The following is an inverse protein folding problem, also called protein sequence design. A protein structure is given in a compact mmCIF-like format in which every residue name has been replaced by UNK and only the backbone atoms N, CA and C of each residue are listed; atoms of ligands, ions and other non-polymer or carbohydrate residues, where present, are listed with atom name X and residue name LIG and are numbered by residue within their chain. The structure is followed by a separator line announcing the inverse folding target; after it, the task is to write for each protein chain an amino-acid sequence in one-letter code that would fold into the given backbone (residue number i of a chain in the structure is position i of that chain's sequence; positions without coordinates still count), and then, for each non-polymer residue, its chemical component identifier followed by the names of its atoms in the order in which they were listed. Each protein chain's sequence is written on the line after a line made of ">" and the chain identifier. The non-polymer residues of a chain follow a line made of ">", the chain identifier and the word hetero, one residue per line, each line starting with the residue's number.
data_IF_285691181524
#
_entry.id   IF_285691181524
#
_cell.length_a   1.000
_cell.length_b   1.000
_cell.length_c   1.000
_cell.angle_alpha   90.00
_cell.angle_beta   90.00
_cell.angle_gamma   90.00
#
_symmetry.space_group_name_H-M   'P 1'
#
loop_
_entity.id
_entity.type
_entity.pdbx_description
1 polymer ?
#
# COMPACT_ATOMS: atom_id res chain seq x y z
N UNK A 1 3.62 9.25 -22.04
CA UNK A 1 4.35 8.68 -21.45
C UNK A 1 4.31 7.08 -21.24
N UNK A 2 2.75 6.87 -21.49
CA UNK A 2 2.54 5.21 -21.50
C UNK A 2 3.39 4.58 -22.99
N UNK A 3 3.25 5.33 -23.81
CA UNK A 3 4.35 4.46 -24.79
C UNK A 3 5.76 4.52 -24.61
N UNK A 4 6.69 5.15 -23.82
CA UNK A 4 7.81 5.12 -23.23
C UNK A 4 7.67 4.11 -21.77
N UNK A 5 7.20 3.90 -20.97
CA UNK A 5 7.06 2.78 -20.08
C UNK A 5 6.15 1.89 -20.43
N UNK A 6 5.80 1.65 -21.44
CA UNK A 6 4.88 0.18 -21.65
C UNK A 6 3.97 -0.13 -20.46
N UNK A 7 3.41 0.18 -19.47
CA UNK A 7 2.76 -0.22 -18.28
C UNK A 7 1.91 -1.11 -18.88
N UNK A 8 1.70 -2.17 -17.82
CA UNK A 8 0.58 -3.28 -18.49
C UNK A 8 -1.03 -2.52 -17.82
N UNK A 9 -0.92 -1.61 -17.00
CA UNK A 9 -1.83 -0.79 -16.23
C UNK A 9 -1.89 0.56 -15.35
N UNK A 10 -3.03 1.48 -16.06
CA UNK A 10 -2.25 2.62 -15.29
C UNK A 10 -3.26 3.24 -13.93
N UNK A 11 -3.02 3.46 -13.10
CA UNK A 11 -3.87 3.35 -11.71
C UNK A 11 -3.98 4.77 -11.37
N UNK A 12 -5.39 5.43 -11.39
CA UNK A 12 -5.49 6.98 -10.89
C UNK A 12 -5.55 7.06 -9.55
N UNK A 13 -5.11 7.75 -8.89
CA UNK A 13 -4.46 8.25 -7.47
C UNK A 13 -5.34 9.55 -6.78
N UNK A 14 -7.02 9.25 -6.99
CA UNK A 14 -7.99 9.70 -5.22
C UNK A 14 -7.95 9.65 -4.52
N UNK A 15 -7.09 8.61 -3.37
CA UNK A 15 -6.62 8.73 -2.12
C UNK A 15 -5.74 9.28 -1.47
N UNK A 16 -4.74 10.31 -2.38
CA UNK A 16 -3.46 10.53 -1.26
C UNK A 16 -3.93 11.58 -0.08
N UNK A 17 -4.05 11.55 0.75
CA UNK A 17 -4.51 12.79 1.83
C UNK A 17 -3.32 13.62 2.40
N UNK A 18 -2.15 13.85 1.46
CA UNK A 18 -1.20 14.71 1.95
C UNK A 18 -1.36 16.13 1.63
N UNK A 19 -1.47 17.04 2.40
CA UNK A 19 -1.47 18.72 2.38
C UNK A 19 -0.55 19.18 1.10
N UNK A 20 0.29 18.75 0.41
CA UNK A 20 1.37 19.03 -0.56
C UNK A 20 0.59 18.76 -2.08
N UNK A 21 -0.46 17.57 -1.77
CA UNK A 21 -0.98 17.04 -3.14
C UNK A 21 -2.37 17.72 -3.24
N UNK A 22 -3.11 17.55 -1.73
CA UNK A 22 -4.47 17.99 -1.82
C UNK A 22 -4.76 19.45 -2.02
N UNK A 23 -3.50 20.54 -1.60
CA UNK A 23 -3.82 22.00 -1.99
C UNK A 23 -3.36 21.87 -3.63
N UNK A 24 -3.34 21.21 -4.14
CA UNK A 24 -2.69 21.31 -5.50
C UNK A 24 -4.00 20.94 -6.54
N UNK A 25 -5.57 20.44 -5.78
CA UNK A 25 -6.91 19.78 -6.33
C UNK A 25 -6.79 17.97 -6.75
N UNK A 26 -5.28 17.12 -6.21
CA UNK A 26 -5.30 16.24 -7.06
C UNK A 26 -5.49 15.10 -5.62
N UNK A 27 -5.35 13.95 -5.99
CA UNK A 27 -5.30 12.58 -4.62
C UNK A 27 -6.76 12.96 -4.18
N UNK A 28 -6.81 12.78 -2.71
CA UNK A 28 -8.18 12.91 -2.28
C UNK A 28 -8.89 13.80 -1.94
N UNK A 29 -8.57 15.16 -3.24
CA UNK A 29 -9.33 16.19 -2.97
C UNK A 29 -10.09 16.54 -4.38
N UNK A 30 -9.85 15.36 -5.10
CA UNK A 30 -10.66 15.52 -6.09
C UNK A 30 -12.25 14.96 -5.77
N UNK A 31 -12.40 13.97 -4.80
CA UNK A 31 -13.60 13.32 -4.29
C UNK A 31 -14.59 14.22 -3.71
N UNK A 32 -14.21 15.71 -3.77
CA UNK A 32 -15.13 17.05 -3.39
C UNK A 32 -15.97 17.12 -4.52
N UNK A 33 -14.96 17.01 -6.03
CA UNK A 33 -15.71 17.26 -6.73
C UNK A 33 -16.16 15.99 -8.06
N UNK A 34 -17.32 15.55 -8.05
CA UNK A 34 -17.26 14.23 -8.52
C UNK A 34 -17.20 14.36 -10.41
N UNK A 35 -17.90 15.91 -10.46
CA UNK A 35 -18.09 15.60 -11.92
C UNK A 35 -16.67 15.98 -12.29
N UNK A 36 -15.45 16.80 -11.88
CA UNK A 36 -14.00 16.88 -12.43
C UNK A 36 -13.40 15.54 -12.06
N UNK A 37 -13.87 14.76 -11.19
CA UNK A 37 -12.81 13.25 -11.16
C UNK A 37 -13.83 12.72 -12.49
N UNK A 38 -14.91 12.52 -12.47
CA UNK A 38 -15.50 11.97 -13.86
C UNK A 38 -14.89 12.19 -15.13
N UNK A 39 -14.57 13.77 -15.27
CA UNK A 39 -14.10 14.48 -16.60
C UNK A 39 -12.48 14.25 -16.57
N UNK A 40 -11.56 13.99 -15.71
CA UNK A 40 -10.10 13.43 -15.70
C UNK A 40 -10.08 12.31 -15.91
N UNK A 41 -10.91 11.27 -15.22
CA UNK A 41 -11.10 9.95 -15.28
C UNK A 41 -11.20 9.58 -16.75
N UNK A 42 -12.46 10.24 -17.33
CA UNK A 42 -12.70 9.74 -18.91
C UNK A 42 -11.59 9.73 -20.06
N UNK A 43 -11.06 11.41 -20.03
CA UNK A 43 -9.92 11.85 -20.68
C UNK A 43 -8.50 11.14 -20.25
N UNK A 44 -8.61 10.17 -19.30
CA UNK A 44 -7.21 8.82 -19.20
C UNK A 44 -7.51 8.37 -19.51
N UNK A 45 -8.97 7.18 -19.61
CA UNK A 45 -9.34 5.95 -20.10
C UNK A 45 -9.47 6.76 -21.96
N UNK A 46 -9.75 7.43 -22.50
CA UNK A 46 -10.00 7.39 -24.11
C UNK A 46 -8.42 7.57 -24.09
N UNK A 47 -7.64 8.36 -23.69
CA UNK A 47 -5.87 8.78 -24.33
C UNK A 47 -5.24 7.45 -24.30
N UNK A 48 -5.51 6.42 -23.74
CA UNK A 48 -4.85 5.52 -23.29
C UNK A 48 -5.73 4.09 -23.68
N UNK A 49 -6.86 3.88 -24.71
CA UNK A 49 -7.61 2.64 -24.55
C UNK A 49 -7.27 1.14 -24.99
N UNK A 50 -5.97 1.29 -25.34
CA UNK A 50 -5.16 -0.17 -25.59
C UNK A 50 -5.05 -0.77 -23.98
N UNK A 51 -5.30 0.37 -22.80
CA UNK A 51 -4.76 0.09 -21.24
C UNK A 51 -5.64 -0.03 -20.63
N UNK A 52 -6.20 -1.17 -19.51
CA UNK A 52 -6.84 -1.11 -18.39
C UNK A 52 -6.55 0.26 -17.88
N UNK A 53 -7.41 1.15 -17.11
CA UNK A 53 -7.37 1.99 -16.24
C UNK A 53 -8.16 1.36 -14.54
N UNK A 54 -7.36 1.69 -13.97
CA UNK A 54 -7.70 1.26 -12.63
C UNK A 54 -8.02 2.83 -11.63
N UNK A 55 -8.69 2.69 -10.26
CA UNK A 55 -8.59 3.82 -9.74
C UNK A 55 -8.49 4.00 -8.10
N UNK A 56 -7.68 3.60 -7.48
CA UNK A 56 -7.12 4.17 -5.96
C UNK A 56 -8.18 5.02 -5.71
N UNK A 57 -9.28 5.17 -4.36
CA UNK A 57 -9.89 6.03 -3.68
C UNK A 57 -9.64 6.06 -2.38
N UNK A 58 -10.11 7.11 -1.57
CA UNK A 58 -10.99 7.23 0.03
C UNK A 58 -12.28 6.70 -0.21
N UNK A 59 -12.94 6.61 1.01
CA UNK A 59 -14.58 6.91 1.13
C UNK A 59 -14.97 8.45 1.08
N UNK A 60 -14.25 8.84 1.04
CA UNK A 60 -15.11 10.72 0.97
C UNK A 60 -13.38 11.73 1.44
N UNK A 61 -14.30 13.55 1.48
CA UNK A 61 -13.12 14.70 2.36
C UNK A 61 -13.34 13.99 3.54
N UNK A 62 -14.95 14.26 4.49
CA UNK A 62 -14.74 13.63 5.43
C UNK A 62 -15.90 13.16 5.57
N UNK A 63 -16.26 12.82 7.57
CA UNK A 63 -17.57 11.88 7.78
C UNK A 63 -19.28 12.30 6.94
N UNK A 64 -18.89 13.46 6.81
CA UNK A 64 -20.20 13.85 6.27
C UNK A 64 -20.34 14.09 4.51
N UNK A 65 -19.32 13.66 4.07
CA UNK A 65 -19.13 13.55 2.55
C UNK A 65 -18.58 12.37 2.21
N UNK A 66 -19.28 11.28 2.85
CA UNK A 66 -19.04 10.07 1.94
C UNK A 66 -19.73 9.65 0.75
N UNK A 67 -19.06 9.57 -0.33
CA UNK A 67 -19.46 9.00 -2.01
C UNK A 67 -19.11 8.15 -2.67
N UNK A 68 -18.96 6.83 -1.70
CA UNK A 68 -18.57 5.86 -2.23
C UNK A 68 -19.35 4.83 -3.68
N UNK A 69 -20.34 5.05 -2.89
CA UNK A 69 -21.67 4.63 -4.07
C UNK A 69 -21.38 5.60 -5.42
N UNK A 70 -21.60 6.60 -5.14
CA UNK A 70 -21.89 7.56 -5.76
C UNK A 70 -20.13 7.62 -7.32
N UNK A 71 -19.07 7.66 -6.72
CA UNK A 71 -18.14 7.90 -6.96
C UNK A 71 -17.83 6.37 -7.71
N UNK A 72 -17.80 5.05 -7.40
CA UNK A 72 -18.01 4.08 -7.64
C UNK A 72 -19.10 3.61 -8.88
N UNK A 73 -19.97 4.42 -8.87
CA UNK A 73 -21.05 3.92 -10.58
C UNK A 73 -20.38 4.78 -11.47
N UNK A 74 -19.82 6.37 -10.96
CA UNK A 74 -19.11 7.38 -12.19
C UNK A 74 -18.18 7.32 -12.93
N UNK A 75 -17.43 6.39 -11.77
CA UNK A 75 -15.73 6.04 -12.56
C UNK A 75 -16.28 4.40 -13.10
N UNK A 76 -17.35 3.45 -12.67
CA UNK A 76 -16.98 2.63 -13.98
C UNK A 76 -18.19 3.38 -15.24
N UNK A 77 -19.00 3.94 -15.11
CA UNK A 77 -19.56 4.59 -16.60
C UNK A 77 -18.38 5.18 -17.38
N UNK A 78 -16.98 5.66 -16.65
CA UNK A 78 -16.36 6.69 -17.07
C UNK A 78 -15.43 5.45 -17.78
N UNK A 79 -15.32 4.12 -17.77
CA UNK A 79 -14.63 3.00 -18.49
C UNK A 79 -13.90 2.21 -17.38
N UNK A 80 -13.42 2.62 -16.40
CA UNK A 80 -12.64 2.28 -15.16
C UNK A 80 -12.81 0.51 -15.00
N UNK A 81 -11.46 -0.37 -14.96
CA UNK A 81 -11.63 -1.70 -15.06
C UNK A 81 -11.40 -2.36 -13.52
N UNK A 82 -11.31 -1.48 -13.07
CA UNK A 82 -11.16 -2.11 -11.26
C UNK A 82 -11.04 -0.72 -10.10
N UNK A 83 -11.72 -0.93 -8.99
CA UNK A 83 -11.49 0.02 -7.96
C UNK A 83 -10.94 -0.51 -6.69
N UNK A 84 -9.72 0.30 -6.37
CA UNK A 84 -9.64 -0.03 -5.00
C UNK A 84 -9.69 0.77 -4.05
N UNK A 85 -10.67 0.46 -2.64
CA UNK A 85 -10.94 1.44 -1.69
C UNK A 85 -10.36 1.38 -0.42
N UNK A 86 -9.66 2.63 -0.19
CA UNK A 86 -9.54 2.66 1.45
C UNK A 86 -10.62 3.31 2.08
N UNK A 87 -11.83 2.51 2.82
CA UNK A 87 -12.61 3.24 3.38
C UNK A 87 -12.37 3.80 4.80
N UNK A 88 -11.37 5.08 4.51
CA UNK A 88 -11.31 6.35 5.46
C UNK A 88 -11.45 7.35 4.99
N UNK A 89 -12.14 8.09 5.59
CA UNK A 89 -11.83 9.72 4.92
C UNK A 89 -10.58 10.50 4.61
N UNK A 90 -10.14 11.62 4.04
CA UNK A 90 -9.37 12.43 3.52
C UNK A 90 -8.99 12.91 5.18
N UNK A 91 -10.05 13.35 5.88
CA UNK A 91 -10.05 13.87 7.30
C UNK A 91 -9.53 12.77 8.33
N UNK A 92 -9.41 11.75 7.96
CA UNK A 92 -9.61 10.95 9.17
C UNK A 92 -7.66 10.68 8.90
N UNK A 93 -6.54 10.59 7.99
CA UNK A 93 -5.70 10.14 7.72
C UNK A 93 -5.44 8.57 7.61
N UNK A 94 -5.00 8.33 9.04
CA UNK A 94 -4.76 7.29 9.94
C UNK A 94 -5.83 6.72 11.32
N UNK A 95 -6.50 7.89 11.55
CA UNK A 95 -7.05 7.71 12.78
C UNK A 95 -8.08 6.84 12.99
N UNK A 96 -8.64 6.14 14.05
CA UNK A 96 -9.80 5.52 14.17
C UNK A 96 -9.96 3.91 13.11
N UNK A 97 -11.07 3.36 13.26
CA UNK A 97 -10.63 1.95 12.26
C UNK A 97 -11.13 2.52 10.65
N UNK A 98 -10.61 1.37 9.75
CA UNK A 98 -10.99 1.76 8.55
C UNK A 98 -12.67 1.04 8.36
N UNK A 99 -13.66 1.38 7.95
CA UNK A 99 -14.93 0.96 8.20
C UNK A 99 -15.28 0.06 6.36
N UNK A 100 -15.09 -1.11 6.85
CA UNK A 100 -15.30 -1.87 5.93
C UNK A 100 -16.86 -1.93 4.97
N UNK A 101 -17.93 -1.78 5.93
CA UNK A 101 -18.59 -1.66 5.49
C UNK A 101 -19.18 -0.96 4.11
N UNK A 102 -18.49 0.34 4.11
CA UNK A 102 -18.33 0.85 2.74
C UNK A 102 -17.18 0.10 1.05
N UNK A 103 -16.69 -0.91 1.72
CA UNK A 103 -16.28 -1.49 0.62
C UNK A 103 -17.15 -2.51 0.27
N UNK A 104 -17.91 -3.05 0.58
CA UNK A 104 -19.23 -3.70 0.77
C UNK A 104 -20.46 -3.34 -0.23
N UNK A 105 -20.54 -1.47 0.72
CA UNK A 105 -21.63 -0.71 -0.36
C UNK A 105 -21.10 -0.50 -1.48
N UNK A 106 -19.86 -0.17 -2.25
CA UNK A 106 -18.91 -0.17 -3.48
C UNK A 106 -19.20 -1.68 -3.85
N UNK A 107 -19.12 -2.72 -3.56
CA UNK A 107 -18.96 -3.93 -4.44
C UNK A 107 -20.51 -4.21 -4.88
N UNK A 108 -21.29 -3.80 -3.67
CA UNK A 108 -22.93 -3.71 -4.21
C UNK A 108 -23.27 -2.56 -5.53
N UNK A 109 -22.86 -1.74 -5.64
CA UNK A 109 -23.04 -0.83 -6.47
C UNK A 109 -22.35 -0.96 -7.93
N UNK A 110 -21.19 -1.50 -7.79
CA UNK A 110 -20.54 -1.59 -9.07
C UNK A 110 -20.42 -3.26 -9.65
N UNK A 111 -20.14 -3.06 -10.88
CA UNK A 111 -20.25 -4.68 -11.64
C UNK A 111 -18.34 -5.15 -11.48
N UNK A 112 -17.64 -4.18 -11.85
CA UNK A 112 -16.01 -4.27 -12.12
C UNK A 112 -15.48 -4.64 -10.86
N UNK A 113 -14.54 -5.58 -10.83
CA UNK A 113 -13.70 -5.64 -9.63
C UNK A 113 -13.49 -4.55 -8.73
N UNK A 114 -13.50 -4.77 -6.96
CA UNK A 114 -13.07 -3.80 -5.74
C UNK A 114 -12.19 -4.71 -5.41
N UNK A 115 -11.46 -4.21 -5.10
CA UNK A 115 -10.00 -4.05 -4.21
C UNK A 115 -10.31 -3.45 -2.73
N UNK A 116 -10.14 -4.76 -1.83
CA UNK A 116 -10.65 -4.18 -0.43
C UNK A 116 -9.34 -3.65 0.52
N UNK A 117 -8.82 -2.19 0.86
CA UNK A 117 -7.66 -1.76 1.81
C UNK A 117 -8.09 -1.24 2.79
N UNK A 118 -7.50 -1.30 3.61
CA UNK A 118 -7.55 -0.63 4.98
C UNK A 118 -7.53 -1.63 6.11
N UNK A 119 -6.62 -1.57 7.52
CA UNK A 119 -6.23 -2.11 8.40
C UNK A 119 -6.30 -3.81 8.36
N UNK A 120 -5.51 -4.27 7.05
CA UNK A 120 -5.01 -5.81 6.96
C UNK A 120 -3.70 -6.05 7.49
N UNK A 121 -3.90 -6.44 8.79
CA UNK A 121 -2.75 -6.58 9.44
C UNK A 121 -2.10 -7.91 9.79
N UNK A 122 -3.27 -9.22 9.21
CA UNK A 122 -2.97 -10.22 9.67
C UNK A 122 -3.45 -11.34 7.98
N UNK A 123 -3.18 -12.46 8.08
CA UNK A 123 -3.75 -13.48 6.91
C UNK A 123 -5.51 -13.41 7.12
N UNK A 124 -5.56 -13.37 8.88
CA UNK A 124 -6.73 -13.78 9.27
C UNK A 124 -7.60 -12.29 8.83
N UNK A 125 -7.80 -11.19 9.05
CA UNK A 125 -7.68 -9.85 8.21
C UNK A 125 -8.45 -10.18 6.87
N UNK A 126 -7.77 -10.57 6.06
CA UNK A 126 -7.67 -11.06 4.21
C UNK A 126 -8.94 -12.08 4.80
N UNK A 127 -8.99 -13.42 5.21
CA UNK A 127 -10.00 -13.80 5.22
C UNK A 127 -11.21 -13.27 5.68
N UNK A 128 -11.64 -12.21 6.31
CA UNK A 128 -12.19 -11.74 7.07
C UNK A 128 -12.78 -10.42 6.48
N UNK A 129 -11.52 -9.95 5.32
CA UNK A 129 -12.33 -8.72 4.33
C UNK A 129 -12.84 -9.03 3.43
N UNK A 130 -12.65 -10.58 2.92
CA UNK A 130 -13.57 -11.13 2.00
C UNK A 130 -14.77 -11.57 2.21
N UNK A 131 -14.67 -12.02 3.47
CA UNK A 131 -16.22 -13.10 4.24
C UNK A 131 -17.21 -11.44 4.45
N UNK A 132 -17.13 -10.57 4.88
CA UNK A 132 -17.31 -9.30 5.23
C UNK A 132 -17.83 -8.27 4.49
N UNK A 133 -17.09 -8.37 3.08
CA UNK A 133 -17.32 -7.26 1.99
C UNK A 133 -17.35 -7.86 0.68
N UNK A 134 -17.21 -8.53 0.33
CA UNK A 134 -18.01 -9.34 -0.45
C UNK A 134 -16.56 -9.07 -2.13
N UNK A 135 -15.55 -8.30 -1.46
CA UNK A 135 -14.28 -7.97 -2.73
C UNK A 135 -14.04 -8.81 -3.56
N UNK A 136 -13.26 -8.82 -4.34
CA UNK A 136 -12.71 -9.76 -5.04
C UNK A 136 -11.19 -9.90 -4.99
N UNK A 137 -10.45 -8.40 -4.32
CA UNK A 137 -9.11 -8.63 -4.23
C UNK A 137 -8.59 -7.72 -2.72
N UNK A 138 -8.10 -7.79 -2.51
CA UNK A 138 -7.03 -7.31 -1.18
C UNK A 138 -6.11 -6.66 -1.52
N UNK A 139 -5.78 -5.20 -0.69
CA UNK A 139 -4.62 -4.50 -1.04
C UNK A 139 -3.72 -4.23 0.65
N UNK A 140 -2.70 -5.11 0.38
CA UNK A 140 -2.46 -4.84 2.07
C UNK A 140 -1.02 -3.64 1.74
N UNK A 141 -1.38 -2.95 2.86
CA UNK A 141 -0.29 -1.36 3.21
C UNK A 141 0.78 -1.48 3.99
N UNK A 142 0.60 -1.60 5.03
CA UNK A 142 1.60 -0.87 6.54
C UNK A 142 2.00 -2.18 6.84
N UNK A 143 1.57 -3.24 6.77
CA UNK A 143 1.12 -4.84 7.41
C UNK A 143 2.31 -5.21 6.80
N UNK A 144 2.81 -4.89 5.58
CA UNK A 144 3.82 -5.27 4.73
C UNK A 144 5.25 -4.79 4.47
N UNK A 145 5.19 -3.88 5.78
CA UNK A 145 6.65 -3.06 5.72
C UNK A 145 7.54 -3.83 6.67
N UNK A 146 8.73 -3.81 6.69
CA UNK A 146 9.37 -4.94 7.01
C UNK A 146 9.00 -6.43 7.45
N UNK A 147 8.04 -6.56 6.48
CA UNK A 147 7.12 -8.03 6.91
C UNK A 147 6.71 -8.29 5.44
N UNK A 148 7.37 -8.79 4.36
CA UNK A 148 7.02 -9.17 2.93
C UNK A 148 6.21 -10.89 2.93
N UNK A 149 6.79 -11.72 4.31
CA UNK A 149 6.39 -12.73 4.76
C UNK A 149 4.73 -13.10 4.54
N UNK A 150 3.93 -11.96 4.96
CA UNK A 150 2.37 -11.77 5.12
C UNK A 150 2.10 -12.46 3.67
N UNK A 151 2.54 -12.09 2.55
CA UNK A 151 1.83 -12.42 1.66
C UNK A 151 2.18 -13.88 1.12
N UNK A 152 3.51 -14.29 2.16
CA UNK A 152 3.11 -16.18 1.95
C UNK A 152 2.36 -17.16 2.68
N UNK A 153 1.95 -16.12 3.96
CA UNK A 153 1.15 -16.82 4.96
C UNK A 153 -0.26 -16.66 4.97
N UNK A 154 -0.87 -15.09 3.92
CA UNK A 154 -1.86 -15.28 2.89
C UNK A 154 -2.23 -16.25 1.84
N UNK A 155 -1.10 -16.33 0.87
CA UNK A 155 -1.25 -17.65 -0.43
C UNK A 155 -1.48 -19.23 0.60
N UNK A 156 -0.60 -19.28 1.59
CA UNK A 156 -0.86 -20.60 2.08
C UNK A 156 -2.12 -20.80 2.51
N UNK A 157 -3.01 -20.03 3.52
CA UNK A 157 -3.84 -19.84 4.10
C UNK A 157 -4.96 -20.29 2.56
N UNK A 158 -5.31 -19.34 1.30
CA UNK A 158 -6.22 -19.98 0.30
C UNK A 158 -5.87 -20.48 -0.59
N UNK A 159 -4.42 -21.51 -0.41
CA UNK A 159 -4.37 -22.15 -1.04
C UNK A 159 -4.51 -24.10 0.01
N UNK A 160 -4.81 -23.46 1.28
CA UNK A 160 -4.67 -24.27 2.20
C UNK A 160 -3.55 -25.44 1.91
N UNK A 161 -2.32 -24.91 2.39
CA UNK A 161 -1.20 -25.43 3.00
C UNK A 161 -0.96 -25.21 4.30
N UNK A 162 0.44 -26.03 4.55
CA UNK A 162 0.78 -25.70 5.28
C UNK A 162 1.61 -24.31 5.81
N UNK A 163 0.97 -23.52 6.82
CA UNK A 163 1.56 -21.89 6.94
C UNK A 163 2.91 -22.05 7.53
N UNK A 164 3.53 -20.70 6.43
CA UNK A 164 5.25 -20.69 6.51
C UNK A 164 5.51 -20.76 8.13
N UNK A 165 6.67 -21.18 8.56
CA UNK A 165 6.98 -20.95 10.02
C UNK A 165 7.56 -19.14 10.11
N UNK A 166 7.48 -18.80 11.14
CA UNK A 166 6.99 -17.04 11.64
C UNK A 166 8.97 -16.75 11.04
N UNK A 167 9.25 -15.39 10.61
CA UNK A 167 10.53 -15.50 10.22
C UNK A 167 11.38 -15.09 11.66
N UNK A 168 13.04 -15.95 11.30
CA UNK A 168 13.13 -15.85 12.83
C UNK A 168 14.42 -13.80 12.18
N UNK A 169 14.73 -13.42 13.91
CA UNK A 169 15.96 -12.45 13.39
C UNK A 169 16.72 -12.45 12.37
N UNK A 170 17.33 -13.80 12.11
CA UNK A 170 17.98 -13.51 11.19
C UNK A 170 17.75 -13.57 9.63
N UNK A 171 16.55 -13.90 9.15
CA UNK A 171 15.55 -13.67 8.08
C UNK A 171 15.15 -12.45 8.31
N UNK A 172 15.04 -11.34 8.86
CA UNK A 172 14.56 -10.26 8.90
C UNK A 172 15.58 -9.53 8.69
N UNK A 173 17.02 -9.92 9.28
CA UNK A 173 18.29 -9.42 8.72
C UNK A 173 18.72 -9.49 7.42
N UNK A 174 18.30 -10.41 7.00
CA UNK A 174 19.01 -10.93 5.31
C UNK A 174 18.25 -10.59 4.61
N UNK A 175 16.62 -10.18 4.95
CA UNK A 175 15.53 -9.02 4.05
C UNK A 175 16.04 -7.62 4.33
N UNK A 176 16.07 -7.06 5.43
CA UNK A 176 16.64 -5.94 5.80
C UNK A 176 18.23 -5.55 4.74
N UNK A 177 18.75 -6.31 4.64
CA UNK A 177 20.39 -6.93 3.64
C UNK A 177 19.92 -6.07 2.22
N UNK A 178 19.01 -7.09 2.00
CA UNK A 178 18.51 -7.10 0.20
C UNK A 178 17.82 -6.19 0.31
N UNK A 179 16.73 -5.54 0.97
CA UNK A 179 16.42 -4.40 0.19
C UNK A 179 17.60 -3.31 0.19
N UNK A 180 18.01 -2.68 1.40
CA UNK A 180 19.40 -1.82 1.34
C UNK A 180 19.84 -2.08 -0.17
N UNK A 181 20.49 -3.42 -0.36
CA UNK A 181 21.14 -3.50 -1.39
C UNK A 181 20.55 -2.76 -2.67
N UNK A 182 19.10 -4.04 -3.08
CA UNK A 182 18.06 -3.42 -3.88
C UNK A 182 17.80 -1.48 -4.32
N UNK A 183 17.98 -0.97 -3.13
CA UNK A 183 17.63 0.33 -3.18
C UNK A 183 18.62 1.20 -3.42
N UNK A 184 20.03 0.63 -3.27
CA UNK A 184 21.30 1.48 -3.29
C UNK A 184 21.60 0.75 -5.06
N UNK A 185 21.19 -0.11 -5.64
CA UNK A 185 21.51 -0.52 -6.86
C UNK A 185 20.87 0.23 -7.81
N UNK A 186 19.43 0.42 -7.54
CA UNK A 186 18.41 1.44 -8.68
C UNK A 186 17.96 2.73 -8.06
N UNK A 187 18.27 2.87 -7.05
CA UNK A 187 18.23 4.55 -6.64
C UNK A 187 19.87 5.65 -6.29
N UNK A 188 20.72 4.81 -6.52
CA UNK A 188 22.20 5.17 -6.04
C UNK A 188 22.44 4.98 -4.39
N UNK A 189 23.28 4.73 -4.13
CA UNK A 189 24.07 5.18 -2.97
C UNK A 189 23.24 6.05 -1.53
N UNK A 190 23.53 7.34 -2.21
CA UNK A 190 22.96 8.76 -1.11
C UNK A 190 21.31 8.34 -1.04
N UNK A 191 20.93 7.95 -2.20
CA UNK A 191 19.36 8.08 -2.28
C UNK A 191 18.91 7.11 -1.42
N UNK A 192 19.51 5.41 -1.92
CA UNK A 192 18.53 4.50 -1.68
C UNK A 192 19.06 4.20 -0.01
N UNK A 193 20.37 4.52 0.22
CA UNK A 193 20.63 4.66 2.36
C UNK A 193 19.34 5.82 2.66
N UNK A 194 18.97 6.87 1.97
CA UNK A 194 18.27 8.08 2.82
C UNK A 194 16.55 7.19 2.78
N UNK A 195 16.15 6.42 1.80
CA UNK A 195 15.03 5.71 1.76
C UNK A 195 14.78 4.69 3.02
N UNK A 196 16.28 3.83 2.93
CA UNK A 196 15.88 2.40 3.27
C UNK A 196 15.87 3.40 5.05
N UNK A 197 16.46 3.96 5.67
CA UNK A 197 16.41 4.76 6.78
C UNK A 197 15.42 4.09 7.69
N UNK A 198 14.19 4.95 7.05
CA UNK A 198 12.61 4.50 7.74
C UNK A 198 12.22 3.27 7.59
N UNK A 199 12.74 2.20 7.03
CA UNK A 199 12.64 0.72 6.73
C UNK A 199 13.45 0.07 7.88
N UNK A 200 15.08 0.20 8.42
CA UNK A 200 15.40 -0.31 8.81
C UNK A 200 14.32 -0.32 10.57
N UNK A 201 13.80 0.61 11.55
CA UNK A 201 13.00 0.62 12.28
C UNK A 201 11.37 -0.44 12.01
N UNK A 202 11.87 -0.95 10.74
CA UNK A 202 9.95 -2.02 10.86
C UNK A 202 10.66 -3.28 10.58
N UNK A 203 12.23 -3.57 10.34
CA UNK A 203 13.13 -5.10 10.19
C UNK A 203 13.32 -5.07 11.48
N UNK A 204 14.35 -3.95 12.57
CA UNK A 204 14.85 -4.17 13.65
C UNK A 204 14.17 -4.05 14.63
N UNK A 205 12.96 -4.34 15.36
CA UNK A 205 12.02 -5.08 16.24
C UNK A 205 11.83 -5.78 17.36
N UNK A 206 11.34 -6.43 18.52
CA UNK A 206 10.91 -7.20 19.29
C UNK A 206 11.92 -7.86 19.29
N UNK A 207 12.85 -7.70 19.37
CA UNK A 207 14.35 -8.74 20.27
C UNK A 207 14.71 -7.37 21.25
N UNK A 208 16.29 -7.88 22.11
CA UNK A 208 16.64 -6.85 22.94
C UNK A 208 18.19 -6.38 22.24
N UNK A 209 18.12 -5.19 22.73
CA UNK A 209 18.89 -3.97 22.02
C UNK A 209 18.55 -3.61 20.82
N UNK A 210 17.15 -4.33 20.04
CA UNK A 210 16.74 -3.35 18.77
C UNK A 210 16.62 -1.84 18.92
N UNK A 211 16.49 -1.64 19.92
CA UNK A 211 16.25 0.38 19.99
C UNK A 211 18.02 1.15 19.61
N UNK A 212 18.85 0.44 19.88
CA UNK A 212 20.35 0.83 19.51
C UNK A 212 20.52 0.70 18.11
N UNK A 213 20.36 -1.04 18.05
CA UNK A 213 20.90 -0.83 16.85
C UNK A 213 20.32 0.02 15.58
N UNK A 214 18.71 0.16 15.58
CA UNK A 214 18.21 1.04 14.87
C UNK A 214 18.75 2.59 15.02
N UNK A 215 18.91 3.17 16.33
CA UNK A 215 20.13 4.15 16.20
C UNK A 215 21.01 4.18 15.09
N UNK A 216 21.92 3.53 15.85
CA UNK A 216 23.26 3.17 14.75
C UNK A 216 22.56 3.02 13.16
N UNK A 217 22.00 2.25 12.50
CA UNK A 217 21.56 1.83 11.41
C UNK A 217 21.10 3.21 10.50
N UNK A 218 20.11 4.03 11.51
CA UNK A 218 19.58 5.66 10.71
C UNK A 218 21.07 6.27 10.65
N UNK A 219 21.65 6.41 11.41
CA UNK A 219 22.34 7.00 11.53
C UNK A 219 24.19 6.84 10.81
N UNK A 220 23.98 5.67 9.89
CA UNK A 220 25.31 5.39 9.24
C UNK A 220 25.15 5.92 7.99
N UNK A 221 26.79 6.59 7.71
CA UNK A 221 27.37 7.71 7.13
C UNK A 221 27.11 6.68 5.64
N UNK A 222 27.10 5.68 5.22
CA UNK A 222 27.10 5.20 4.40
C UNK A 222 26.14 3.60 3.99
N UNK A 223 26.37 2.81 3.00
CA UNK A 223 25.36 1.11 3.06
C UNK A 223 26.37 0.67 2.84
N UNK A 224 27.72 0.46 2.90
CA UNK A 224 28.34 -0.28 3.74
C UNK A 224 29.09 -0.57 4.72
N UNK A 225 28.88 0.92 5.67
CA UNK A 225 29.19 0.80 6.91
C UNK A 225 27.43 0.21 7.73
N UNK A 226 26.17 0.30 7.28
CA UNK A 226 24.63 0.09 7.83
C UNK A 226 25.10 -1.79 7.27
N UNK A 227 25.22 -1.99 6.36
CA UNK A 227 25.84 -3.43 6.24
C UNK A 227 26.96 -3.99 7.38
N UNK A 228 27.73 -3.68 7.75
CA UNK A 228 28.66 -4.43 8.66
C UNK A 228 27.62 -4.32 9.49
N UNK A 229 27.30 -3.17 10.19
CA UNK A 229 26.28 -3.22 11.57
C UNK A 229 25.06 -4.73 11.53
N UNK A 230 24.38 -4.52 10.30
CA UNK A 230 23.47 -5.77 10.10
C UNK A 230 24.14 -7.45 10.08
N UNK A 231 25.61 -7.33 9.88
CA UNK A 231 26.38 -8.58 10.11
C UNK A 231 26.37 -8.61 11.54
N UNK A 232 27.31 -7.90 12.25
CA UNK A 232 27.26 -7.41 13.47
C UNK A 232 26.05 -8.87 14.25
N UNK A 233 24.24 -7.86 13.54
CA UNK A 233 23.59 -8.05 14.63
C UNK A 233 23.35 -9.96 14.33
N UNK A 234 23.41 -10.32 13.17
CA UNK A 234 23.16 -11.01 12.88
C UNK A 234 23.98 -12.43 13.61
N UNK A 235 25.20 -12.10 13.90
CA UNK A 235 25.80 -13.01 15.12
C UNK A 235 25.61 -12.87 16.24
N UNK A 236 25.31 -11.52 16.71
CA UNK A 236 25.09 -11.29 18.96
C UNK A 236 23.59 -12.35 19.02
N UNK A 237 22.51 -12.29 17.71
CA UNK A 237 21.65 -13.31 17.82
C UNK A 237 21.53 -14.32 17.84
N UNK A 238 22.67 -15.33 17.40
CA UNK A 238 23.18 -16.99 17.37
C UNK A 238 23.42 -17.28 18.96
#
# INVERSE_FOLDING_TARGET
>A
MADQFKPDIIDINYGCPVPKITKRGAGSAALKDLCLMEEITSAVVESVPQLPVTVKMRAGWDSQTIIVEKAGNQLEKAGVKAITLHPRTTKQYFTGKSDWSLIKILKQAVSIPVVGNGDIGTADDVKRMFEETGCDAVMIGRAALGNPWIFGEIKSIFEKTVLPPAPLVEDRISMCRRHLNLLVENRGERVGLNLMRKHFGWYIKNFPGAGEFRKELVTAPDSKTALEKLEKLAVVQL
#
